data_IF_518528868941
#
_entry.id   IF_518528868941
#
_cell.length_a   1.000
_cell.length_b   1.000
_cell.length_c   1.000
_cell.angle_alpha   90.00
_cell.angle_beta   90.00
_cell.angle_gamma   90.00
#
_symmetry.space_group_name_H-M   'P 1'
#
loop_
_entity.id
_entity.type
_entity.pdbx_description
1 polymer ?
#
# COMPACT_ATOMS: atom_id res chain seq x y z
N UNK A 1 -15.01 21.58 8.98
CA UNK A 1 -14.21 20.68 7.97
C UNK A 1 -14.76 19.29 8.44
N UNK A 2 -14.89 18.62 8.58
CA UNK A 2 -14.75 17.13 8.50
C UNK A 2 -16.54 16.83 8.27
N UNK A 3 -17.11 17.75 8.11
CA UNK A 3 -19.07 17.58 8.01
C UNK A 3 -18.55 18.02 6.70
N UNK A 4 -17.84 18.61 6.15
CA UNK A 4 -18.51 18.77 4.74
C UNK A 4 -17.58 18.06 3.86
N UNK A 5 -16.76 17.19 4.56
CA UNK A 5 -15.87 16.29 3.88
C UNK A 5 -16.55 14.43 4.10
N UNK A 6 -17.51 15.10 5.00
CA UNK A 6 -18.18 13.65 4.71
C UNK A 6 -19.24 13.22 3.58
N UNK A 7 -19.85 14.64 3.69
CA UNK A 7 -20.69 14.91 2.13
C UNK A 7 -20.42 14.37 0.78
N UNK A 8 -19.18 14.69 0.91
CA UNK A 8 -18.34 14.41 -0.32
C UNK A 8 -17.63 12.93 -0.21
N UNK A 9 -18.20 12.11 0.77
CA UNK A 9 -17.71 10.53 0.63
C UNK A 9 -17.79 10.15 -0.89
N UNK A 10 -17.08 9.01 -1.36
CA UNK A 10 -17.42 8.57 -2.70
C UNK A 10 -16.81 9.41 -3.69
N UNK A 11 -16.90 10.80 -3.31
CA UNK A 11 -16.39 11.83 -4.47
C UNK A 11 -14.48 11.94 -4.03
N UNK A 12 -14.61 12.85 -3.24
CA UNK A 12 -13.68 13.25 -3.50
C UNK A 12 -12.62 12.65 -1.91
N UNK A 13 -13.64 12.14 -0.95
CA UNK A 13 -13.13 11.46 0.07
C UNK A 13 -13.23 10.02 0.32
N UNK A 14 -12.33 8.94 1.24
CA UNK A 14 -12.53 7.85 1.23
C UNK A 14 -13.00 7.99 2.93
N UNK A 15 -13.64 7.35 2.98
CA UNK A 15 -14.74 7.12 4.30
C UNK A 15 -13.15 6.54 5.67
N UNK A 16 -12.25 5.82 5.40
CA UNK A 16 -11.34 5.98 5.84
C UNK A 16 -10.45 7.05 6.61
N UNK A 17 -10.18 8.11 5.63
CA UNK A 17 -9.93 10.02 5.41
C UNK A 17 -10.48 10.11 6.46
N UNK A 18 -11.92 10.16 6.10
CA UNK A 18 -12.86 11.11 7.47
C UNK A 18 -12.36 10.74 8.51
N UNK A 19 -12.40 9.43 9.00
CA UNK A 19 -12.23 8.73 10.37
C UNK A 19 -10.99 9.45 10.44
N UNK A 20 -9.94 9.51 10.35
CA UNK A 20 -8.60 9.87 10.64
C UNK A 20 -8.36 11.54 10.52
N UNK A 21 -9.44 11.82 10.11
CA UNK A 21 -9.90 13.52 10.85
C UNK A 21 -10.23 13.77 12.35
N UNK A 22 -11.65 13.03 12.00
CA UNK A 22 -12.12 12.79 13.31
C UNK A 22 -11.37 12.35 14.46
N UNK A 23 -10.38 11.26 14.38
CA UNK A 23 -9.38 11.11 15.44
C UNK A 23 -8.02 11.90 15.77
N UNK A 24 -8.03 12.49 14.49
CA UNK A 24 -7.55 13.59 14.54
C UNK A 24 -7.70 15.26 15.63
N UNK A 25 -9.00 15.01 15.28
CA UNK A 25 -9.43 16.19 16.00
C UNK A 25 -9.86 15.64 17.14
N UNK A 26 -10.41 14.59 18.15
CA UNK A 26 -10.75 14.09 19.41
C UNK A 26 -9.00 13.78 19.88
N UNK A 27 -8.15 13.44 19.51
CA UNK A 27 -7.06 13.27 20.21
C UNK A 27 -6.71 14.87 20.45
N UNK A 28 -6.57 16.08 19.33
CA UNK A 28 -7.08 17.45 19.71
C UNK A 28 -7.46 18.18 20.96
N UNK A 29 -9.12 17.51 20.74
CA UNK A 29 -9.76 17.74 21.83
C UNK A 29 -9.20 17.15 23.53
N UNK A 30 -8.86 16.25 23.36
CA UNK A 30 -8.22 15.09 25.02
C UNK A 30 -7.01 16.03 25.18
N UNK A 31 -6.00 16.50 23.94
CA UNK A 31 -5.03 17.23 24.48
C UNK A 31 -5.34 18.52 25.48
N UNK A 32 -6.34 19.42 24.25
CA UNK A 32 -6.52 20.57 24.62
C UNK A 32 -7.13 20.35 26.73
N UNK A 33 -8.32 19.58 26.48
CA UNK A 33 -8.88 19.01 27.94
C UNK A 33 -7.78 19.13 28.59
N UNK A 34 -7.06 18.22 28.95
CA UNK A 34 -5.76 17.57 30.17
C UNK A 34 -4.52 18.56 29.91
N UNK A 35 -4.74 19.59 29.33
CA UNK A 35 -2.96 20.33 29.62
C UNK A 35 -4.12 21.64 29.89
N UNK A 36 -4.45 22.33 29.01
CA UNK A 36 -5.21 23.74 29.04
C UNK A 36 -6.50 23.70 30.10
N UNK A 37 -6.86 22.65 30.52
CA UNK A 37 -8.77 22.24 31.10
C UNK A 37 -9.67 22.96 29.96
N UNK A 38 -9.33 23.26 28.22
CA UNK A 38 -10.22 23.56 27.93
C UNK A 38 -10.98 22.73 26.88
N UNK A 39 -12.21 22.75 26.78
CA UNK A 39 -13.21 22.03 25.98
C UNK A 39 -12.71 22.13 24.15
N UNK A 40 -12.66 23.43 24.15
CA UNK A 40 -12.20 23.77 22.74
C UNK A 40 -11.21 24.82 22.74
N UNK A 41 -10.44 25.30 21.42
CA UNK A 41 -9.61 26.07 21.54
C UNK A 41 -9.48 27.23 20.58
N UNK A 42 -10.29 28.40 20.37
CA UNK A 42 -10.18 29.38 19.35
C UNK A 42 -9.29 29.25 18.42
N UNK A 43 -9.43 29.00 16.95
CA UNK A 43 -8.24 29.25 16.09
C UNK A 43 -7.43 30.24 15.85
N UNK A 44 -7.59 31.52 16.33
CA UNK A 44 -6.68 32.67 16.81
C UNK A 44 -5.85 31.93 17.83
N UNK A 45 -6.24 31.37 18.89
CA UNK A 45 -5.17 31.11 19.48
C UNK A 45 -4.42 30.28 19.51
N UNK A 46 -4.70 29.46 18.44
CA UNK A 46 -3.49 28.07 18.12
C UNK A 46 -2.20 28.67 18.00
N UNK A 47 -1.29 28.91 18.79
CA UNK A 47 0.04 28.85 18.78
C UNK A 47 0.92 28.13 18.76
N UNK A 48 2.23 28.31 17.65
CA UNK A 48 3.28 27.18 17.86
C UNK A 48 3.35 26.38 19.28
N UNK A 49 3.27 26.94 20.03
CA UNK A 49 3.77 26.34 21.38
C UNK A 49 2.64 25.25 21.86
N UNK A 50 1.12 25.53 21.04
CA UNK A 50 0.51 24.72 21.03
C UNK A 50 0.51 23.30 19.88
N UNK A 51 0.83 23.59 19.05
CA UNK A 51 1.37 22.27 17.73
C UNK A 51 2.59 21.57 18.71
N UNK A 52 3.33 22.25 19.31
CA UNK A 52 4.25 21.14 20.43
C UNK A 52 3.84 20.54 20.93
N UNK A 53 2.79 21.08 22.04
CA UNK A 53 2.31 20.24 22.95
C UNK A 53 1.82 18.93 22.25
N UNK A 54 0.57 19.18 21.38
CA UNK A 54 -0.04 17.89 20.71
C UNK A 54 1.11 17.30 20.14
N UNK A 55 1.97 17.58 19.53
CA UNK A 55 3.19 16.70 18.92
C UNK A 55 4.01 15.85 19.73
N UNK A 56 3.81 16.33 21.15
CA UNK A 56 4.59 15.82 22.54
C UNK A 56 2.99 14.61 22.81
N UNK A 57 2.19 15.36 23.17
CA UNK A 57 1.01 14.61 23.45
C UNK A 57 0.81 13.38 22.87
N UNK A 58 0.72 13.30 21.18
CA UNK A 58 0.68 12.25 20.23
C UNK A 58 1.80 10.99 20.71
N UNK A 59 3.03 11.39 21.16
CA UNK A 59 3.91 10.27 21.20
C UNK A 59 4.24 9.92 22.39
N UNK A 60 4.19 11.20 23.63
CA UNK A 60 4.08 9.99 25.05
C UNK A 60 2.78 9.33 25.65
N UNK A 61 1.80 10.25 25.13
CA UNK A 61 0.71 9.75 26.08
C UNK A 61 -0.13 8.85 25.05
N UNK A 62 -0.44 9.52 23.76
CA UNK A 62 -0.71 7.93 22.54
C UNK A 62 0.65 6.88 22.25
N UNK A 63 1.65 7.04 22.58
CA UNK A 63 2.67 6.37 22.18
C UNK A 63 2.46 6.07 20.20
N UNK A 64 2.29 7.06 20.04
CA UNK A 64 2.21 6.97 18.25
C UNK A 64 3.99 7.23 17.68
N UNK A 65 3.91 6.00 16.87
CA UNK A 65 5.43 6.32 15.81
C UNK A 65 5.63 7.65 15.25
N UNK A 66 6.35 8.27 14.71
CA UNK A 66 6.66 9.56 14.03
C UNK A 66 5.90 9.40 13.13
N UNK A 67 5.89 8.67 12.09
CA UNK A 67 5.42 8.84 10.79
C UNK A 67 3.64 8.94 10.67
N UNK A 68 3.25 8.32 11.84
CA UNK A 68 1.65 8.53 12.27
C UNK A 68 1.75 10.09 12.82
N UNK A 69 2.41 10.38 13.58
CA UNK A 69 2.00 11.49 14.54
C UNK A 69 2.47 12.73 13.10
N UNK A 70 3.48 12.64 11.82
CA UNK A 70 3.54 13.34 10.71
C UNK A 70 1.77 13.62 10.27
N UNK A 71 1.51 12.30 10.04
CA UNK A 71 0.21 12.33 9.16
C UNK A 71 -1.20 13.29 10.15
N UNK A 72 -0.94 12.87 11.06
CA UNK A 72 -1.84 14.25 12.17
C UNK A 72 -1.61 15.35 12.18
N UNK A 73 -0.41 15.75 12.28
CA UNK A 73 0.33 16.89 11.80
C UNK A 73 -0.56 18.05 10.66
N UNK A 74 0.58 16.53 8.93
CA UNK A 74 -0.44 17.06 7.93
C UNK A 74 -1.82 17.26 8.27
N UNK A 75 -2.69 16.53 8.81
CA UNK A 75 -4.19 17.04 8.74
C UNK A 75 -4.33 18.25 9.94
N UNK A 76 -3.46 18.82 10.93
CA UNK A 76 -3.65 20.17 11.52
C UNK A 76 -3.21 21.00 10.91
N UNK A 77 -2.20 20.95 9.98
CA UNK A 77 -1.48 21.86 8.77
C UNK A 77 -2.58 22.24 7.48
N UNK A 78 -3.65 21.17 7.39
CA UNK A 78 -4.57 22.16 6.55
C UNK A 78 -5.48 22.73 6.80
N UNK A 79 -5.99 22.83 8.18
CA UNK A 79 -6.97 23.17 8.69
C UNK A 79 -6.56 24.48 9.42
N UNK A 80 -5.24 24.63 9.37
CA UNK A 80 -4.42 25.98 9.94
C UNK A 80 -4.55 26.82 8.57
N UNK A 81 -3.92 26.10 7.85
CA UNK A 81 -3.93 26.49 6.48
C UNK A 81 -4.71 27.77 5.63
N UNK A 82 -6.22 26.78 6.18
CA UNK A 82 -7.52 26.95 5.47
C UNK A 82 -7.77 28.22 6.32
N UNK A 83 -7.76 28.26 8.21
CA UNK A 83 -7.75 29.65 8.56
C UNK A 83 -7.30 30.67 8.40
N UNK A 84 -5.74 30.62 8.14
CA UNK A 84 -4.90 31.69 7.76
C UNK A 84 -5.61 32.31 6.30
N UNK A 85 -5.92 31.40 5.26
CA UNK A 85 -6.78 32.02 4.11
C UNK A 85 -8.29 32.39 3.94
N UNK A 86 -8.87 32.59 5.18
CA UNK A 86 -9.88 32.54 5.67
C UNK A 86 -9.53 34.16 6.84
N UNK A 87 -8.70 34.28 7.55
CA UNK A 87 -8.65 35.54 8.20
C UNK A 87 -8.35 35.19 9.79
N UNK A 88 -8.82 33.79 9.66
CA UNK A 88 -9.37 33.48 11.29
C UNK A 88 -8.22 33.30 11.81
N UNK A 89 -7.07 33.37 11.41
CA UNK A 89 -5.80 33.35 12.23
C UNK A 89 -4.64 34.16 11.39
N UNK A 90 -4.18 34.95 11.86
CA UNK A 90 -3.17 36.18 11.69
C UNK A 90 -1.47 35.39 11.51
N UNK A 91 -1.08 33.98 12.11
CA UNK A 91 0.00 33.61 12.09
C UNK A 91 0.26 32.25 11.78
N UNK A 92 1.11 31.61 11.04
CA UNK A 92 1.17 30.39 10.63
C UNK A 92 1.74 29.48 11.78
N UNK A 93 1.05 28.77 12.85
CA UNK A 93 1.70 27.93 13.84
C UNK A 93 2.83 27.14 13.80
N UNK A 94 2.47 26.75 12.40
CA UNK A 94 3.64 25.52 11.93
C UNK A 94 5.07 26.82 11.30
N UNK A 95 5.21 28.01 11.81
CA UNK A 95 6.81 28.36 11.45
C UNK A 95 7.64 27.54 11.94
N UNK A 96 9.01 27.16 11.29
CA UNK A 96 10.14 26.35 11.17
C UNK A 96 9.43 25.08 11.76
N UNK A 97 8.78 24.48 11.65
CA UNK A 97 8.14 22.68 11.88
C UNK A 97 8.48 22.10 10.68
N UNK A 98 9.56 21.39 9.87
CA UNK A 98 9.77 20.44 9.05
C UNK A 98 9.60 19.58 9.82
N UNK A 99 8.74 18.64 8.60
CA UNK A 99 8.46 16.66 8.81
C UNK A 99 9.28 15.89 7.96
N UNK A 100 10.34 15.61 8.82
CA UNK A 100 10.66 14.29 8.33
C UNK A 100 10.44 13.39 8.26
N UNK A 101 10.04 11.76 7.11
CA UNK A 101 9.02 11.09 7.39
C UNK A 101 10.08 10.34 7.49
N UNK A 102 10.30 9.15 7.98
CA UNK A 102 11.48 8.01 8.55
C UNK A 102 11.02 7.25 7.31
N UNK A 103 12.35 6.25 6.52
CA UNK A 103 11.92 5.67 5.87
C UNK A 103 11.80 3.88 6.36
N UNK A 104 10.26 3.64 5.75
CA UNK A 104 10.10 2.33 6.63
C UNK A 104 10.95 1.08 5.65
N UNK A 105 11.85 0.28 6.06
CA UNK A 105 11.63 -0.73 5.02
C UNK A 105 10.56 -2.02 4.95
N UNK A 106 9.98 -1.80 4.00
CA UNK A 106 8.88 -2.80 3.90
C UNK A 106 9.44 -4.25 3.46
N UNK A 107 8.91 -5.70 4.02
CA UNK A 107 9.31 -6.79 4.07
C UNK A 107 8.77 -6.53 1.99
N UNK A 108 9.57 -7.88 1.33
CA UNK A 108 8.85 -8.42 0.28
C UNK A 108 9.55 -9.74 0.56
N UNK A 109 8.82 -10.92 -0.20
CA UNK A 109 9.66 -12.10 -0.57
C UNK A 109 10.65 -13.16 -0.77
N UNK A 110 12.01 -13.45 -0.86
CA UNK A 110 12.84 -13.80 -1.71
C UNK A 110 12.50 -14.40 -2.75
N UNK A 111 13.07 -14.97 -3.31
CA UNK A 111 12.60 -16.01 -4.53
C UNK A 111 12.26 -17.24 -4.16
N UNK A 112 13.58 -17.61 -3.23
CA UNK A 112 13.56 -19.04 -2.42
C UNK A 112 11.73 -19.02 -1.53
N UNK A 113 11.62 -18.26 -0.80
CA UNK A 113 10.41 -17.73 0.12
C UNK A 113 9.53 -18.14 -0.90
N UNK A 114 9.52 -17.27 -2.10
CA UNK A 114 7.94 -17.15 -2.97
C UNK A 114 8.09 -18.94 -3.32
N UNK A 115 9.30 -19.42 -3.82
CA UNK A 115 8.87 -21.39 -3.91
C UNK A 115 8.59 -21.86 -3.41
N UNK A 116 8.82 -21.89 -2.43
CA UNK A 116 8.46 -22.46 -0.70
C UNK A 116 6.91 -22.25 -0.74
N UNK A 117 6.47 -21.42 -0.97
CA UNK A 117 5.42 -21.14 -0.85
C UNK A 117 4.26 -21.51 -1.87
N UNK A 118 4.56 -21.01 -2.86
CA UNK A 118 4.35 -21.78 -4.29
C UNK A 118 3.83 -23.55 -4.04
N UNK A 119 5.14 -23.90 -3.73
CA UNK A 119 5.08 -25.72 -3.72
C UNK A 119 4.25 -26.43 -2.52
N UNK A 120 4.00 -25.61 -1.46
CA UNK A 120 3.68 -25.94 -0.05
C UNK A 120 1.89 -26.03 -0.66
N UNK A 121 1.82 -27.84 -0.16
CA UNK A 121 0.79 -28.15 0.20
C UNK A 121 -0.04 -28.01 1.37
N UNK A 122 -1.43 -27.46 1.38
CA UNK A 122 -2.41 -27.54 2.51
C UNK A 122 -3.56 -28.15 2.41
N UNK A 123 -3.48 -29.36 3.16
CA UNK A 123 -5.01 -29.70 3.53
C UNK A 123 -5.80 -28.91 3.55
N UNK A 124 -5.77 -28.00 4.84
CA UNK A 124 -6.87 -27.05 5.06
C UNK A 124 -7.39 -25.88 4.03
N UNK A 125 -8.07 -25.94 3.58
CA UNK A 125 -9.09 -25.63 2.19
C UNK A 125 -8.68 -24.26 2.62
N UNK A 126 -8.46 -23.76 3.30
CA UNK A 126 -9.06 -21.95 3.94
C UNK A 126 -7.40 -20.84 4.23
N UNK A 127 -6.01 -22.75 3.85
CA UNK A 127 -5.00 -21.44 4.09
C UNK A 127 -4.57 -22.16 2.56
N UNK A 128 -5.10 -22.82 1.74
CA UNK A 128 -5.06 -23.43 0.40
C UNK A 128 -5.42 -21.98 -0.55
N UNK A 129 -6.99 -21.83 -0.50
CA UNK A 129 -7.18 -20.47 -0.66
C UNK A 129 -6.19 -18.76 -0.42
N UNK A 130 -6.07 -18.90 0.77
CA UNK A 130 -5.26 -18.17 0.88
C UNK A 130 -3.67 -17.93 0.67
N UNK A 131 -3.19 -18.44 0.62
CA UNK A 131 -1.87 -18.97 -0.10
C UNK A 131 -2.02 -18.49 -1.83
N UNK A 132 -3.05 -19.07 -2.30
CA UNK A 132 -3.41 -18.80 -4.00
C UNK A 132 -3.82 -17.46 -4.02
N UNK A 133 -4.57 -17.05 -3.28
CA UNK A 133 -4.62 -15.04 -3.11
C UNK A 133 -3.50 -14.87 -3.16
N UNK A 134 -2.73 -15.14 -2.51
CA UNK A 134 -1.43 -14.02 -1.95
C UNK A 134 -0.63 -14.25 -3.03
N UNK A 135 -0.29 -15.74 -3.97
CA UNK A 135 0.42 -15.80 -5.05
C UNK A 135 0.26 -14.95 -6.16
N UNK A 136 -1.05 -14.87 -6.56
CA UNK A 136 -2.00 -14.25 -7.37
C UNK A 136 -1.52 -12.84 -7.51
N UNK A 137 -1.47 -11.78 -5.82
CA UNK A 137 -1.26 -10.93 -5.87
C UNK A 137 0.57 -10.65 -5.79
N UNK A 138 1.26 -11.73 -5.47
CA UNK A 138 2.70 -11.61 -5.96
C UNK A 138 3.37 -11.69 -7.33
N UNK A 139 1.92 -12.23 -7.74
CA UNK A 139 2.52 -12.17 -9.47
C UNK A 139 1.62 -11.33 -10.70
N UNK A 140 0.75 -10.48 -9.56
CA UNK A 140 0.11 -9.24 -10.46
C UNK A 140 0.60 -8.01 -10.08
N UNK A 141 0.78 -8.04 -8.84
CA UNK A 141 1.03 -6.66 -8.24
C UNK A 141 -0.22 -5.86 -8.00
N UNK A 142 -1.62 -6.48 -7.88
CA UNK A 142 -2.75 -5.84 -7.94
C UNK A 142 -2.97 -5.56 -6.31
N UNK A 143 -3.74 -4.37 -5.87
CA UNK A 143 -3.67 -4.46 -4.30
C UNK A 143 -5.42 -5.36 -3.90
N UNK A 144 -4.78 -5.79 -2.82
CA UNK A 144 -6.06 -6.27 -1.93
C UNK A 144 -7.36 -6.21 -2.27
N UNK A 145 -8.11 -4.95 -2.43
CA UNK A 145 -9.43 -4.57 -2.88
C UNK A 145 -9.07 -4.49 -4.21
N UNK A 146 -8.43 -4.67 -5.55
CA UNK A 146 -8.81 -4.51 -6.92
C UNK A 146 -8.52 -5.99 -7.38
N UNK A 147 -8.33 -7.21 -6.50
CA UNK A 147 -8.24 -8.96 -6.48
C UNK A 147 -9.68 -8.80 -5.92
N UNK A 148 -9.82 -8.38 -4.77
CA UNK A 148 -11.34 -8.98 -4.16
C UNK A 148 -12.60 -8.14 -5.36
N UNK A 149 -12.13 -7.24 -5.80
CA UNK A 149 -13.29 -6.69 -7.00
C UNK A 149 -12.74 -7.30 -8.62
N UNK A 150 -11.98 -8.01 -8.62
CA UNK A 150 -11.28 -8.46 -10.28
C UNK A 150 -12.79 -9.85 -10.90
N UNK A 151 -13.14 -9.05 -11.89
CA UNK A 151 -14.52 -9.35 -12.82
C UNK A 151 -13.80 -9.66 -14.09
N UNK A 152 -14.82 -10.82 -14.70
CA UNK A 152 -14.25 -11.03 -15.74
C UNK A 152 -14.21 -9.92 -16.72
N UNK A 153 -15.25 -8.80 -16.89
CA UNK A 153 -14.63 -8.03 -17.53
C UNK A 153 -13.49 -7.20 -17.69
N UNK A 154 -12.83 -7.55 -16.63
CA UNK A 154 -11.41 -6.95 -16.78
C UNK A 154 -9.99 -7.79 -17.17
N UNK A 155 -11.07 -9.06 -17.54
CA UNK A 155 -10.35 -9.73 -18.62
C UNK A 155 -10.08 -9.38 -19.96
N UNK A 156 -8.89 -9.52 -20.60
CA UNK A 156 -8.75 -8.98 -22.08
C UNK A 156 -7.89 -9.31 -23.09
N UNK A 157 -8.07 -10.12 -23.75
CA UNK A 157 -7.35 -11.06 -24.54
C UNK A 157 -6.62 -9.88 -25.60
N UNK A 158 -5.14 -10.05 -26.16
CA UNK A 158 -4.53 -9.05 -26.85
C UNK A 158 -4.90 -9.69 -28.49
N UNK A 159 -4.24 -9.46 -29.34
CA UNK A 159 -4.70 -9.26 -30.66
C UNK A 159 -2.93 -10.90 -31.03
N UNK A 160 -2.62 -11.33 -29.83
CA UNK A 160 -1.80 -11.92 -30.17
C UNK A 160 -2.33 -13.56 -29.15
N UNK A 161 -3.11 -13.44 -28.04
CA UNK A 161 -3.62 -14.20 -27.91
C UNK A 161 -3.54 -14.53 -26.12
N UNK A 162 -2.45 -13.41 -25.59
CA UNK A 162 -2.34 -13.27 -24.22
C UNK A 162 -3.27 -12.50 -23.78
N UNK A 163 -3.50 -12.98 -22.02
CA UNK A 163 -4.53 -12.53 -21.37
C UNK A 163 -3.61 -11.45 -20.35
N UNK A 164 -4.95 -10.25 -20.56
CA UNK A 164 -4.08 -9.54 -19.78
C UNK A 164 -5.46 -8.57 -18.38
N UNK A 165 -4.84 -8.36 -17.76
CA UNK A 165 -5.84 -7.79 -16.66
C UNK A 165 -5.34 -6.25 -17.34
N UNK A 166 -6.68 -5.58 -17.35
CA UNK A 166 -6.90 -4.11 -17.62
C UNK A 166 -8.18 -3.73 -16.20
N UNK A 167 -8.01 -2.98 -15.24
CA UNK A 167 -8.60 -2.24 -14.58
C UNK A 167 -8.13 -1.10 -13.62
N UNK A 168 -8.80 -0.30 -13.85
CA UNK A 168 -8.60 1.25 -13.23
C UNK A 168 -8.47 0.86 -11.85
N UNK A 169 -7.42 0.79 -10.96
CA UNK A 169 -6.75 1.03 -9.18
C UNK A 169 -8.10 1.40 -8.75
N UNK A 170 -8.55 0.97 -7.46
CA UNK A 170 -9.41 1.72 -6.83
C UNK A 170 -9.16 3.16 -6.61
N UNK A 171 -8.04 3.38 -5.55
CA UNK A 171 -7.51 4.06 -5.17
C UNK A 171 -7.06 5.43 -5.81
N UNK A 172 -6.19 5.30 -6.86
CA UNK A 172 -6.08 6.62 -8.02
C UNK A 172 -6.94 6.58 -9.51
N UNK A 173 -7.27 5.73 -9.48
CA UNK A 173 -8.42 5.59 -10.74
C UNK A 173 -7.19 5.54 -11.91
N UNK A 174 -6.30 5.44 -11.68
CA UNK A 174 -4.95 4.52 -13.00
C UNK A 174 -5.42 3.15 -13.17
N UNK A 175 -5.44 3.47 -14.19
CA UNK A 175 -5.22 2.04 -15.23
C UNK A 175 -4.23 1.31 -14.48
N UNK A 176 -4.20 -0.24 -14.35
CA UNK A 176 -3.83 -1.12 -14.25
C UNK A 176 -3.89 -2.20 -15.65
N UNK A 177 -2.15 -2.56 -16.14
CA UNK A 177 -2.30 -2.99 -17.13
C UNK A 177 -1.11 -3.85 -16.96
N UNK A 178 -1.48 -5.81 -16.70
CA UNK A 178 -0.95 -6.72 -16.07
C UNK A 178 -1.36 -7.92 -17.00
N UNK A 179 0.09 -8.31 -17.57
CA UNK A 179 -0.25 -9.75 -18.55
C UNK A 179 0.00 -10.97 -17.60
N UNK A 180 -1.08 -11.75 -17.73
CA UNK A 180 -0.84 -12.83 -17.00
C UNK A 180 0.12 -14.07 -16.94
N UNK A 181 0.76 -13.94 -16.15
CA UNK A 181 1.42 -15.16 -16.47
C UNK A 181 0.60 -16.66 -16.10
N UNK A 182 1.42 -17.75 -16.03
CA UNK A 182 1.21 -18.98 -16.09
C UNK A 182 0.27 -19.02 -14.24
N UNK A 183 1.15 -18.93 -13.34
CA UNK A 183 0.97 -19.34 -11.95
C UNK A 183 -0.88 -18.09 -11.82
N UNK A 184 -1.37 -17.21 -12.20
CA UNK A 184 -2.44 -16.11 -12.00
C UNK A 184 -3.06 -16.78 -12.95
N UNK A 185 -2.58 -17.44 -13.80
CA UNK A 185 -3.92 -18.41 -14.84
C UNK A 185 -4.68 -19.60 -13.94
N UNK A 186 -3.70 -20.17 -13.89
CA UNK A 186 -3.75 -21.51 -13.22
C UNK A 186 -4.67 -21.49 -11.74
N UNK A 187 -4.65 -19.95 -11.17
CA UNK A 187 -5.30 -20.20 -9.94
C UNK A 187 -6.87 -19.47 -10.36
N UNK A 188 -6.96 -19.08 -11.70
CA UNK A 188 -7.91 -18.08 -12.04
C UNK A 188 -8.91 -19.79 -11.82
N UNK A 189 -8.06 -20.47 -13.56
CA UNK A 189 -9.06 -21.67 -13.59
C UNK A 189 -9.41 -23.19 -12.40
N UNK A 190 -8.29 -22.36 -11.37
CA UNK A 190 -8.49 -23.41 -10.21
C UNK A 190 -10.05 -22.98 -9.62
N UNK A 191 -10.21 -21.64 -9.55
CA UNK A 191 -11.58 -20.64 -8.92
C UNK A 191 -12.33 -20.57 -9.40
N UNK A 192 -12.89 -20.88 -10.68
CA UNK A 192 -13.68 -21.02 -11.81
C UNK A 192 -14.98 -21.86 -11.44
N UNK A 193 -15.75 -21.05 -11.31
CA UNK A 193 -17.42 -21.35 -10.71
C UNK A 193 -17.31 -21.63 -9.66
N UNK A 194 -16.34 -20.81 -8.93
CA UNK A 194 -16.48 -21.51 -7.52
C UNK A 194 -17.61 -20.78 -6.34
N UNK A 195 -18.27 -21.24 -5.84
CA UNK A 195 -19.76 -20.46 -5.18
C UNK A 195 -19.51 -19.12 -4.68
N UNK A 196 -19.10 -19.11 -3.63
CA UNK A 196 -18.45 -17.64 -3.36
C UNK A 196 -18.23 -16.55 -4.20
N UNK A 197 -17.45 -16.71 -5.25
CA UNK A 197 -16.90 -15.91 -6.64
C UNK A 197 -18.11 -15.78 -7.38
N UNK A 198 -19.12 -16.83 -7.79
CA UNK A 198 -20.48 -16.14 -8.09
C UNK A 198 -21.35 -15.25 -7.71
N UNK A 199 -21.35 -15.59 -6.44
CA UNK A 199 -22.40 -15.43 -5.33
C UNK A 199 -21.92 -13.37 -5.69
N UNK A 200 -20.61 -13.03 -5.44
CA UNK A 200 -20.04 -11.92 -5.24
C UNK A 200 -20.13 -11.32 -6.87
N UNK A 201 -19.67 -12.10 -7.90
CA UNK A 201 -19.39 -11.27 -9.47
C UNK A 201 -18.33 -11.47 -9.60
N UNK A 202 -17.16 -12.00 -8.92
CA UNK A 202 -16.31 -11.72 -9.62
C UNK A 202 -14.95 -13.29 -9.36
N UNK A 203 -14.01 -12.92 -10.15
CA UNK A 203 -13.42 -13.85 -10.15
C UNK A 203 -12.53 -15.15 -9.04
N UNK A 204 -12.34 -14.15 -8.32
CA UNK A 204 -11.88 -15.54 -7.06
C UNK A 204 -12.65 -14.97 -6.08
N UNK A 205 -12.72 -15.68 -5.02
CA UNK A 205 -13.34 -15.92 -3.40
C UNK A 205 -12.96 -15.10 -2.70
N UNK A 206 -11.98 -13.88 -2.92
CA UNK A 206 -11.34 -13.35 -1.88
C UNK A 206 -12.11 -13.41 -0.82
N UNK A 207 -11.61 -13.45 0.89
CA UNK A 207 -12.28 -12.94 1.68
C UNK A 207 -11.61 -11.88 2.74
N UNK A 208 -12.18 -11.49 3.16
CA UNK A 208 -11.89 -10.35 3.98
C UNK A 208 -10.53 -9.84 4.52
N UNK A 209 -10.18 -8.43 4.31
CA UNK A 209 -8.45 -8.09 4.25
C UNK A 209 -8.12 -8.35 6.07
N UNK A 210 -8.82 -8.63 6.49
CA UNK A 210 -8.16 -8.98 8.06
C UNK A 210 -7.85 -10.88 8.25
N UNK A 211 -9.08 -11.67 8.00
CA UNK A 211 -9.36 -13.15 7.68
C UNK A 211 -7.95 -13.08 7.00
N UNK A 212 -7.48 -12.55 5.74
CA UNK A 212 -6.37 -13.20 4.56
C UNK A 212 -5.36 -12.52 5.40
N UNK A 213 -5.29 -11.19 6.04
CA UNK A 213 -4.10 -11.21 6.72
C UNK A 213 -3.67 -12.13 8.29
N UNK A 214 -4.58 -12.58 8.76
CA UNK A 214 -4.61 -13.36 9.80
C UNK A 214 -4.01 -15.08 9.55
N UNK A 215 -4.70 -15.30 8.48
CA UNK A 215 -4.15 -16.41 7.83
C UNK A 215 -2.77 -17.11 7.32
N UNK A 216 -2.83 -15.64 6.36
CA UNK A 216 -1.10 -15.26 5.58
C UNK A 216 0.19 -15.35 7.00
N UNK A 217 -0.36 -15.44 8.09
CA UNK A 217 1.13 -15.32 8.99
C UNK A 217 0.84 -16.79 9.56
N UNK A 218 -0.20 -17.27 9.42
CA UNK A 218 -0.38 -19.03 10.08
C UNK A 218 0.51 -19.73 8.93
N UNK A 219 0.16 -19.25 7.00
CA UNK A 219 0.78 -19.55 6.19
C UNK A 219 2.28 -19.33 6.29
N UNK A 220 2.96 -18.23 7.10
CA UNK A 220 4.31 -17.78 6.86
C UNK A 220 5.14 -19.19 7.67
N UNK A 221 4.23 -19.29 9.16
CA UNK A 221 4.76 -20.00 9.74
C UNK A 221 5.05 -21.67 9.89
N UNK A 222 3.82 -22.45 8.86
CA UNK A 222 3.75 -23.07 8.19
C UNK A 222 5.22 -23.65 6.72
N UNK A 223 5.34 -22.53 6.53
CA UNK A 223 6.50 -22.39 5.26
C UNK A 223 7.94 -22.19 5.89
N UNK A 224 8.12 -21.77 7.36
CA UNK A 224 9.22 -21.40 8.25
C UNK A 224 9.79 -20.11 7.74
N UNK A 225 8.92 -18.84 7.37
CA UNK A 225 9.25 -17.55 6.43
C UNK A 225 9.07 -16.25 7.42
N UNK A 226 10.04 -16.20 8.28
CA UNK A 226 10.40 -14.92 9.43
C UNK A 226 9.63 -14.28 9.03
N UNK A 227 9.13 -13.75 8.29
CA UNK A 227 8.57 -12.23 7.67
C UNK A 227 6.97 -12.35 8.35
N UNK A 228 6.58 -10.99 8.35
CA UNK A 228 4.98 -10.32 8.38
C UNK A 228 4.11 -10.60 7.32
N UNK A 229 3.98 -11.47 7.03
CA UNK A 229 3.28 -11.13 5.50
C UNK A 229 1.74 -11.19 5.81
N UNK A 230 1.62 -10.18 4.91
CA UNK A 230 0.58 -8.73 4.22
C UNK A 230 0.12 -9.22 3.27
N UNK A 231 -1.20 -8.54 2.75
CA UNK A 231 -1.60 -8.54 1.27
C UNK A 231 -0.67 -7.68 0.67
N UNK A 232 -0.40 -6.22 1.50
CA UNK A 232 0.61 -5.47 1.08
C UNK A 232 2.23 -5.99 0.53
N UNK A 233 2.42 -6.74 1.42
CA UNK A 233 4.11 -7.88 1.09
C UNK A 233 3.97 -8.31 -0.21
N UNK A 234 2.49 -8.93 -1.07
CA UNK A 234 2.50 -9.83 -1.98
C UNK A 234 3.04 -8.68 -3.05
N UNK A 235 2.45 -7.35 -3.07
CA UNK A 235 2.68 -6.19 -4.24
C UNK A 235 3.81 -5.99 -3.84
N UNK A 236 4.81 -5.87 -2.59
CA UNK A 236 5.72 -5.40 -2.58
C UNK A 236 6.77 -6.91 -3.79
N UNK A 237 6.82 -8.14 -3.15
CA UNK A 237 7.65 -9.00 -3.52
C UNK A 237 6.89 -8.80 -5.27
N UNK A 238 6.02 -9.02 -5.79
CA UNK A 238 5.66 -8.21 -7.06
C UNK A 238 6.23 -7.29 -7.86
N UNK A 239 6.85 -6.01 -7.01
CA UNK A 239 7.57 -4.88 -7.62
C UNK A 239 8.91 -5.26 -7.56
N UNK A 240 9.35 -5.90 -6.87
CA UNK A 240 11.10 -5.91 -6.40
C UNK A 240 11.35 -7.34 -6.86
N UNK A 241 11.01 -8.68 -6.69
CA UNK A 241 10.88 -10.11 -7.00
C UNK A 241 10.81 -10.53 -8.67
N UNK A 242 9.42 -10.16 -8.47
CA UNK A 242 8.67 -10.56 -10.07
C UNK A 242 8.88 -9.93 -11.13
N UNK A 243 9.27 -8.69 -11.10
CA UNK A 243 9.03 -7.72 -12.03
C UNK A 243 10.57 -7.08 -12.19
N UNK A 244 10.78 -6.02 -11.06
CA UNK A 244 12.18 -5.75 -11.33
C UNK A 244 13.60 -6.38 -11.34
N UNK A 245 13.76 -7.27 -10.30
CA UNK A 245 14.77 -8.28 -10.45
C UNK A 245 14.78 -9.35 -11.34
N UNK A 246 13.89 -9.05 -12.59
CA UNK A 246 13.97 -9.27 -14.20
C UNK A 246 13.96 -8.82 -15.04
N UNK A 247 14.62 -7.70 -14.96
CA UNK A 247 14.52 -6.18 -15.57
C UNK A 247 13.39 -5.62 -16.73
N UNK A 248 12.15 -6.08 -15.67
CA UNK A 248 11.22 -4.99 -15.93
C UNK A 248 10.81 -3.73 -15.43
N UNK A 249 11.17 -2.81 -17.06
CA UNK A 249 11.27 -1.21 -16.27
C UNK A 249 10.71 -0.56 -15.43
N UNK A 250 11.32 0.47 -14.15
CA UNK A 250 10.42 0.95 -13.59
C UNK A 250 9.19 1.61 -13.90
N UNK A 251 8.69 2.14 -15.56
CA UNK A 251 8.02 2.71 -15.92
C UNK A 251 6.67 1.80 -16.40
N UNK A 252 7.28 0.43 -16.71
CA UNK A 252 6.13 -0.38 -16.88
C UNK A 252 5.87 -1.08 -15.41
N UNK A 253 6.57 -1.25 -14.43
CA UNK A 253 5.96 -1.32 -13.16
C UNK A 253 5.18 0.06 -12.62
N UNK A 254 5.61 0.61 -12.71
CA UNK A 254 4.61 2.00 -12.53
C UNK A 254 3.23 1.78 -13.30
N UNK A 255 3.12 1.35 -14.26
CA UNK A 255 1.69 1.14 -15.16
C UNK A 255 1.11 -0.27 -14.64
N UNK A 256 1.62 -1.32 -14.50
CA UNK A 256 1.43 -2.80 -14.14
C UNK A 256 0.64 -2.38 -12.51
N UNK A 257 1.10 -1.43 -11.72
CA UNK A 257 0.92 -1.35 -10.81
C UNK A 257 -0.17 0.05 -10.14
N UNK A 258 -0.47 0.87 -11.34
CA UNK A 258 -1.05 2.00 -11.29
C UNK A 258 -1.04 3.19 -10.74
N UNK A 259 0.46 3.14 -10.49
CA UNK A 259 0.98 4.67 -9.93
C UNK A 259 0.56 5.40 -10.58
N UNK A 260 0.44 6.80 -10.17
CA UNK A 260 0.35 8.13 -10.88
C UNK A 260 1.53 8.47 -11.18
N UNK A 261 2.60 8.30 -10.73
CA UNK A 261 4.36 8.30 -10.84
C UNK A 261 5.15 7.61 -10.66
N UNK A 262 6.47 7.58 -11.10
CA UNK A 262 7.16 6.60 -10.96
C UNK A 262 7.98 6.77 -9.37
N UNK A 263 8.03 7.93 -8.90
CA UNK A 263 8.38 7.66 -7.97
C UNK A 263 7.81 6.81 -6.76
N UNK A 264 6.82 6.69 -6.82
CA UNK A 264 5.77 6.10 -5.96
C UNK A 264 6.56 4.20 -6.36
N UNK A 265 7.24 4.35 -7.39
CA UNK A 265 7.64 2.82 -7.82
C UNK A 265 9.38 2.49 -7.38
N UNK A 266 10.17 4.10 -7.36
CA UNK A 266 11.65 3.93 -7.40
C UNK A 266 12.07 3.56 -5.86
N UNK A 267 10.56 3.26 -5.16
CA UNK A 267 11.29 2.70 -3.49
C UNK A 267 11.51 1.29 -3.44
N UNK A 268 11.04 0.71 -4.68
CA UNK A 268 11.48 -0.89 -4.85
C UNK A 268 12.97 -0.92 -5.36
N UNK A 269 13.15 0.14 -6.50
CA UNK A 269 14.44 0.03 -6.98
C UNK A 269 16.21 -0.18 -6.03
N UNK A 270 15.46 0.50 -5.02
CA UNK A 270 16.63 0.59 -3.94
C UNK A 270 17.31 -0.66 -3.37
N UNK A 271 16.13 -1.56 -3.58
CA UNK A 271 16.12 -2.75 -2.55
C UNK A 271 17.43 -3.51 -3.62
N UNK A 272 17.53 -3.20 -4.59
CA UNK A 272 18.34 -4.76 -5.33
C UNK A 272 19.51 -4.43 -5.85
N UNK A 273 20.66 -4.58 -4.68
CA UNK A 273 22.13 -4.82 -5.07
C UNK A 273 22.74 -5.77 -5.91
N UNK A 274 21.77 -7.15 -6.31
CA UNK A 274 21.61 -7.75 -7.20
C UNK A 274 21.69 -7.19 -8.59
N UNK A 275 20.66 -6.16 -8.68
CA UNK A 275 20.94 -5.67 -10.25
C UNK A 275 21.91 -4.90 -10.55
N UNK A 276 22.75 -4.16 -9.56
CA UNK A 276 23.76 -3.48 -9.64
C UNK A 276 24.91 -4.29 -10.16
N UNK A 277 24.86 -5.53 -9.51
CA UNK A 277 26.03 -6.63 -9.79
C UNK A 277 25.88 -6.79 -10.85
N UNK A 278 25.22 -7.77 -11.66
CA UNK A 278 24.59 -8.27 -13.17
C UNK A 278 25.01 -6.41 -13.81
N UNK A 279 24.42 -5.35 -13.86
CA UNK A 279 24.65 -4.72 -14.71
C UNK A 279 26.37 -4.39 -15.04
N UNK A 280 26.80 -4.51 -14.15
CA UNK A 280 28.38 -4.24 -13.99
C UNK A 280 28.78 -5.65 -14.35
N UNK A 281 28.23 -6.65 -14.53
CA UNK A 281 28.81 -8.01 -15.04
C UNK A 281 28.58 -7.92 -17.19
N UNK A 282 27.57 -7.28 -17.27
CA UNK A 282 27.96 -7.17 -18.61
C UNK A 282 28.27 -6.01 -18.64
N UNK A 283 29.01 -4.73 -18.19
CA UNK A 283 29.79 -4.07 -18.40
C UNK A 283 31.05 -4.49 -18.52
N UNK A 284 31.27 -5.88 -17.47
CA UNK A 284 32.53 -6.37 -17.27
C UNK A 284 33.20 -7.18 -18.82
N UNK A 285 31.63 -7.82 -19.38
CA UNK A 285 31.48 -8.80 -20.34
C UNK A 285 32.06 -8.32 -21.72
N UNK A 286 31.55 -6.66 -21.83
CA UNK A 286 31.77 -5.76 -22.80
C UNK A 286 32.99 -5.17 -22.96
N UNK A 287 33.92 -5.00 -21.79
CA UNK A 287 34.93 -4.66 -21.65
C UNK A 287 35.87 -5.83 -22.02
N UNK A 288 35.86 -6.86 -21.91
CA UNK A 288 36.55 -8.52 -21.75
C UNK A 288 36.90 -8.47 -23.03
N UNK A 289 38.49 -7.97 -23.47
CA UNK A 289 39.24 -8.50 -24.39
C UNK A 289 38.77 -9.52 -24.38
N UNK A 290 38.48 -10.12 -26.03
CA UNK A 290 38.25 -11.90 -26.27
C UNK A 290 40.04 -11.83 -26.58
N UNK A 291 40.42 -12.48 -25.79
CA UNK A 291 41.85 -12.49 -26.04
C UNK A 291 42.38 -14.19 -26.87
N UNK A 292 42.30 -14.37 -27.95
CA UNK A 292 42.24 -15.24 -29.33
C UNK A 292 43.93 -15.35 -28.93
#
# INVERSE_FOLDING_TARGET
HNDKCRELIGKDYAKVTISRFDTCLRYFKEMALKKYHLKDIPMKEISHAIIQDYIHFLKSKKNLQENTVIRYMKVVKKITNMALANDWMEKDPFINIRFHEQEVHKEFLTKEELEIMQNKVFDIPRLDLVRDIFLFQCFTGLAFIDVSELKAEHLVSDNQGNLWIRKARQKTKVMCNIPLLDIPLAILEKYEGHPLAKKKGTLLPVPCNQKLNSYLKEIADLCGIKKNLTTHTGRHTFSTVVALANNVSLENVAKMLGHTNTKMTQRYAKVLDQSILRDMQNVRESFSTKTT
#
